data_IF_541040050450
#
_entry.id   IF_541040050450
#
_cell.length_a   1.000
_cell.length_b   1.000
_cell.length_c   1.000
_cell.angle_alpha   90.00
_cell.angle_beta   90.00
_cell.angle_gamma   90.00
#
_symmetry.space_group_name_H-M   'P 1'
#
loop_
_entity.id
_entity.type
_entity.pdbx_description
1 polymer ?
#
# COMPACT_ATOMS: atom_id res chain seq x y z
N UNK A 1 0.91 -18.64 -7.78
CA UNK A 1 -0.08 -17.52 -7.07
C UNK A 1 -0.12 -16.18 -7.68
N UNK A 2 -1.54 -15.69 -7.99
CA UNK A 2 -1.79 -14.89 -9.07
C UNK A 2 -2.71 -13.52 -8.23
N UNK A 3 -0.94 -12.20 -8.95
CA UNK A 3 -0.98 -11.37 -7.85
C UNK A 3 -2.70 -10.61 -8.49
N UNK A 4 -3.61 -10.31 -7.53
CA UNK A 4 -4.98 -9.89 -7.88
C UNK A 4 -4.28 -8.36 -8.53
N UNK A 5 -4.70 -7.40 -9.36
CA UNK A 5 -4.74 -6.00 -9.97
C UNK A 5 -5.35 -4.87 -8.85
N UNK A 6 -4.72 -4.24 -8.52
CA UNK A 6 -5.14 -3.37 -7.88
C UNK A 6 -5.91 -2.42 -8.97
N UNK A 7 -7.36 -2.86 -8.67
CA UNK A 7 -7.90 -1.92 -9.68
C UNK A 7 -7.95 -0.25 -8.81
N UNK A 8 -7.16 0.82 -9.42
CA UNK A 8 -7.12 2.28 -8.64
C UNK A 8 -8.62 2.57 -9.13
N UNK A 9 -9.46 2.56 -8.54
CA UNK A 9 -10.88 3.48 -8.70
C UNK A 9 -10.31 5.10 -8.32
N UNK A 10 -11.06 5.57 -9.68
CA UNK A 10 -10.71 7.10 -9.09
C UNK A 10 -11.72 7.91 -8.06
N UNK A 11 -11.35 7.81 -7.00
CA UNK A 11 -12.15 8.93 -6.41
C UNK A 11 -11.54 10.28 -6.62
N UNK A 12 -12.94 10.48 -8.00
CA UNK A 12 -13.30 11.93 -7.92
C UNK A 12 -13.52 12.63 -6.74
N UNK A 13 -12.34 13.35 -6.92
CA UNK A 13 -12.43 14.24 -5.67
C UNK A 13 -13.45 15.05 -5.15
N UNK A 14 -14.27 14.95 -3.95
CA UNK A 14 -15.07 16.00 -3.09
C UNK A 14 -14.12 17.03 -2.78
N UNK A 15 -12.89 17.22 -3.22
CA UNK A 15 -12.11 18.57 -2.26
C UNK A 15 -11.86 18.98 -3.89
N UNK A 16 -11.89 18.77 -4.95
CA UNK A 16 -11.81 19.28 -6.57
C UNK A 16 -13.65 20.20 -6.68
N UNK A 17 -14.39 19.36 -6.22
CA UNK A 17 -15.73 20.21 -6.29
C UNK A 17 -16.07 21.46 -5.47
N UNK A 18 -15.35 21.15 -4.19
CA UNK A 18 -15.31 22.90 -3.40
C UNK A 18 -14.32 23.54 -3.17
N UNK A 19 -13.47 23.87 -4.17
CA UNK A 19 -12.53 24.37 -4.73
C UNK A 19 -13.72 24.96 -5.73
N UNK A 20 -14.21 24.80 -6.76
CA UNK A 20 -14.74 25.40 -7.76
C UNK A 20 -16.01 26.42 -6.99
N UNK A 21 -16.68 25.75 -6.16
CA UNK A 21 -17.83 26.83 -5.86
C UNK A 21 -17.01 27.78 -4.90
N UNK A 22 -15.85 27.58 -3.87
CA UNK A 22 -14.59 28.49 -3.37
C UNK A 22 -14.88 29.49 -4.38
N UNK A 23 -13.86 29.16 -5.67
CA UNK A 23 -13.69 30.42 -6.48
C UNK A 23 -14.58 31.29 -7.16
N UNK A 24 -15.96 30.31 -7.48
CA UNK A 24 -16.91 31.18 -8.23
C UNK A 24 -17.60 31.79 -6.93
N UNK A 25 -17.63 31.95 -5.81
CA UNK A 25 -18.15 32.46 -4.95
C UNK A 25 -16.73 33.70 -4.38
N UNK A 26 -16.26 33.75 -4.48
CA UNK A 26 -14.90 35.15 -4.37
C UNK A 26 -15.21 35.84 -6.00
N UNK A 27 -14.94 34.96 -6.87
CA UNK A 27 -15.49 36.23 -7.95
C UNK A 27 -17.03 36.57 -8.48
N UNK A 28 -17.89 36.35 -7.72
CA UNK A 28 -18.93 37.15 -7.19
C UNK A 28 -19.01 37.79 -6.46
N UNK A 29 -18.33 37.68 -5.45
CA UNK A 29 -18.11 39.02 -4.10
C UNK A 29 -17.41 39.89 -4.87
N UNK A 30 -16.35 39.53 -5.62
CA UNK A 30 -15.68 41.21 -5.70
C UNK A 30 -16.37 41.56 -7.10
N UNK A 31 -17.02 40.69 -7.78
CA UNK A 31 -18.27 41.54 -9.04
C UNK A 31 -19.35 42.61 -7.77
N UNK A 32 -19.40 42.17 -7.34
CA UNK A 32 -20.75 42.76 -6.09
C UNK A 32 -19.63 44.17 -6.18
N UNK A 33 -18.17 43.89 -4.89
CA UNK A 33 -17.61 44.82 -4.77
C UNK A 33 -17.52 45.93 -5.71
N UNK A 34 -16.41 45.67 -6.66
CA UNK A 34 -16.32 46.71 -7.69
C UNK A 34 -17.57 47.65 -8.32
N UNK A 35 -19.12 46.61 -8.25
CA UNK A 35 -20.34 47.25 -8.67
C UNK A 35 -20.65 48.11 -7.78
N UNK A 36 -20.78 47.82 -6.45
CA UNK A 36 -21.01 48.45 -5.22
C UNK A 36 -20.12 50.02 -5.59
N UNK A 37 -18.44 49.88 -5.46
CA UNK A 37 -17.66 50.90 -5.97
C UNK A 37 -18.20 51.85 -6.69
N UNK A 38 -18.30 51.55 -7.62
CA UNK A 38 -18.45 52.07 -9.12
C UNK A 38 -20.00 52.89 -8.63
N UNK A 39 -20.68 52.61 -8.27
CA UNK A 39 -22.11 53.21 -7.55
C UNK A 39 -22.23 54.05 -6.35
N UNK A 40 -21.08 54.40 -5.64
CA UNK A 40 -21.22 54.97 -4.07
C UNK A 40 -21.17 56.38 -4.48
N UNK A 41 -22.36 56.42 -3.12
CA UNK A 41 -22.60 57.93 -2.86
C UNK A 41 -21.47 58.36 -2.07
N UNK A 42 -20.74 59.42 -2.56
CA UNK A 42 -19.77 60.16 -1.93
C UNK A 42 -19.76 60.48 -0.13
N UNK A 43 -21.49 60.48 0.29
CA UNK A 43 -21.69 61.45 1.32
C UNK A 43 -21.81 59.82 2.36
N UNK A 44 -21.94 58.22 2.04
CA UNK A 44 -22.21 57.08 2.98
C UNK A 44 -20.80 56.57 2.17
N UNK A 45 -19.67 56.79 2.67
CA UNK A 45 -18.61 55.59 2.84
C UNK A 45 -19.30 54.12 2.79
N UNK A 46 -18.98 53.26 2.36
CA UNK A 46 -19.04 51.52 2.76
C UNK A 46 -17.88 51.43 3.38
N UNK A 47 -18.17 50.56 4.55
CA UNK A 47 -17.36 50.10 5.45
C UNK A 47 -15.95 48.81 5.39
N UNK A 48 -14.95 49.40 4.28
CA UNK A 48 -14.24 48.65 3.82
C UNK A 48 -13.04 47.33 4.63
N UNK A 49 -13.69 47.39 5.90
CA UNK A 49 -12.82 46.91 7.02
C UNK A 49 -13.77 45.55 7.23
N UNK A 50 -14.77 45.51 6.74
CA UNK A 50 -15.75 44.27 6.94
C UNK A 50 -15.40 43.48 5.64
N UNK A 51 -15.20 44.23 4.45
CA UNK A 51 -14.95 43.00 3.33
C UNK A 51 -13.63 42.78 2.97
N UNK A 52 -12.51 43.65 3.84
CA UNK A 52 -10.91 42.87 3.90
C UNK A 52 -10.87 41.89 5.14
N UNK A 53 -12.16 42.10 6.15
CA UNK A 53 -11.58 41.17 6.65
C UNK A 53 -12.26 39.61 6.41
N UNK A 54 -13.46 40.19 5.59
CA UNK A 54 -13.83 38.36 5.05
C UNK A 54 -13.08 38.18 3.78
N UNK A 55 -12.37 39.39 2.83
CA UNK A 55 -10.86 38.42 2.09
C UNK A 55 -9.98 37.97 2.83
N UNK A 56 -9.91 38.32 3.92
CA UNK A 56 -8.34 37.58 4.44
C UNK A 56 -8.83 36.45 5.32
N UNK A 57 -10.33 36.09 5.58
CA UNK A 57 -10.64 35.15 5.82
C UNK A 57 -11.11 33.85 4.60
N UNK A 58 -11.10 34.36 3.60
CA UNK A 58 -11.01 33.21 2.49
C UNK A 58 -9.78 32.93 1.79
N UNK A 59 -9.29 34.00 1.90
CA UNK A 59 -7.64 33.66 1.64
C UNK A 59 -6.71 32.72 2.80
N UNK A 60 -7.28 32.53 3.61
CA UNK A 60 -7.29 31.67 4.76
C UNK A 60 -7.48 30.47 4.33
N UNK A 61 -8.95 30.68 4.24
CA UNK A 61 -9.45 28.98 3.46
C UNK A 61 -8.86 28.30 2.30
N UNK A 62 -8.57 29.23 1.63
CA UNK A 62 -7.69 29.05 0.45
C UNK A 62 -5.92 28.21 0.54
N UNK A 63 -5.71 28.63 1.26
CA UNK A 63 -4.16 28.07 1.49
C UNK A 63 -4.65 27.31 2.56
N UNK A 64 -5.78 26.59 3.02
CA UNK A 64 -5.63 25.35 4.07
C UNK A 64 -5.77 24.49 3.07
N UNK A 65 -6.87 24.89 2.28
CA UNK A 65 -7.00 23.97 1.18
C UNK A 65 -6.20 23.54 0.51
N UNK A 66 -5.23 23.84 -0.28
CA UNK A 66 -3.98 24.35 -0.56
C UNK A 66 -3.34 23.28 0.08
N UNK A 67 -2.62 23.53 1.39
CA UNK A 67 -1.91 22.63 2.28
C UNK A 67 -2.22 21.47 2.12
N UNK A 68 -3.51 21.04 2.39
CA UNK A 68 -4.36 19.74 2.30
C UNK A 68 -4.13 19.32 0.62
N UNK A 69 -4.03 19.63 -0.17
CA UNK A 69 -4.03 18.89 -1.29
C UNK A 69 -2.16 18.99 -1.78
N UNK A 70 -1.45 19.74 -0.84
CA UNK A 70 -0.37 19.05 -1.10
C UNK A 70 0.45 17.75 0.26
N UNK A 71 -0.28 17.90 1.20
CA UNK A 71 -0.13 16.81 1.92
C UNK A 71 -0.97 15.08 0.88
N UNK A 72 -2.13 15.61 1.03
CA UNK A 72 -2.66 14.12 -0.17
C UNK A 72 -1.76 13.88 -1.30
N UNK A 73 -1.10 14.78 -2.03
CA UNK A 73 -0.05 14.47 -3.07
C UNK A 73 1.16 13.93 -2.46
N UNK A 74 1.90 14.20 -1.06
CA UNK A 74 3.05 13.63 -0.37
C UNK A 74 2.80 12.19 -0.19
N UNK A 75 1.34 12.17 0.32
CA UNK A 75 1.10 10.87 1.01
C UNK A 75 1.25 9.50 -0.03
N UNK A 76 0.71 10.06 -1.34
CA UNK A 76 0.09 9.34 -2.64
C UNK A 76 1.72 9.25 -3.54
N UNK A 77 2.27 10.17 -3.44
CA UNK A 77 4.12 9.95 -4.05
C UNK A 77 4.60 9.04 -3.32
N UNK A 78 4.30 9.13 -1.61
CA UNK A 78 4.97 8.04 -0.60
C UNK A 78 4.74 6.51 -0.87
N UNK A 79 3.07 6.89 -1.24
CA UNK A 79 2.75 5.25 -1.61
C UNK A 79 3.01 4.92 -2.60
N UNK A 80 3.23 5.51 -3.37
CA UNK A 80 4.10 4.90 -4.72
C UNK A 80 5.97 4.32 -4.76
N UNK A 81 6.32 4.84 -3.70
CA UNK A 81 7.81 4.48 -3.48
C UNK A 81 7.61 3.03 -2.81
N UNK A 82 6.62 2.41 -2.48
CA UNK A 82 6.59 1.41 -1.48
C UNK A 82 6.14 0.36 -2.63
N UNK A 83 5.75 0.83 -3.73
CA UNK A 83 5.41 -0.40 -5.13
C UNK A 83 6.93 -0.96 -5.93
N UNK A 84 7.57 -0.09 -6.08
CA UNK A 84 8.89 -0.33 -6.76
C UNK A 84 9.94 -1.02 -6.07
N UNK A 85 9.55 -1.71 -4.55
CA UNK A 85 10.35 -2.57 -4.25
C UNK A 85 10.16 -3.92 -4.80
N UNK A 86 9.03 -4.48 -5.56
CA UNK A 86 9.02 -5.57 -6.06
C UNK A 86 9.48 -5.84 -7.30
N UNK A 87 10.08 -4.87 -8.32
CA UNK A 87 11.03 -5.07 -9.16
C UNK A 87 12.22 -5.55 -8.83
N UNK A 88 12.67 -5.06 -7.64
CA UNK A 88 13.88 -5.51 -7.07
C UNK A 88 14.26 -6.85 -6.16
N UNK A 89 12.62 -7.62 -6.76
CA UNK A 89 12.66 -9.56 -6.60
C UNK A 89 12.78 -9.84 -7.57
N UNK A 90 12.83 -9.32 -8.83
CA UNK A 90 12.30 -10.17 -10.23
C UNK A 90 13.73 -10.80 -10.29
N UNK A 91 14.06 -12.24 -10.69
CA UNK A 91 15.37 -12.98 -10.53
C UNK A 91 15.81 -13.62 -9.30
N UNK A 92 15.33 -13.04 -8.03
CA UNK A 92 15.61 -13.58 -6.63
C UNK A 92 15.03 -14.38 -6.15
N UNK A 93 15.40 -15.50 -5.49
CA UNK A 93 14.83 -16.48 -4.99
C UNK A 93 14.29 -15.94 -3.57
N UNK A 94 13.09 -16.03 -3.60
CA UNK A 94 13.08 -15.71 -1.71
C UNK A 94 12.02 -16.64 -1.38
N UNK A 95 12.11 -16.53 0.17
CA UNK A 95 11.51 -17.56 1.38
C UNK A 95 10.51 -16.81 1.78
N UNK A 96 9.22 -17.59 1.63
CA UNK A 96 8.25 -17.48 2.26
C UNK A 96 7.70 -18.41 3.58
N UNK A 97 7.09 -18.07 4.15
CA UNK A 97 6.67 -18.65 5.49
C UNK A 97 5.59 -19.48 4.88
N UNK A 98 5.83 -21.13 5.03
CA UNK A 98 4.88 -21.93 4.92
C UNK A 98 5.31 -23.09 4.65
N UNK A 99 4.26 -24.17 5.20
CA UNK A 99 4.86 -25.66 5.34
C UNK A 99 4.83 -26.30 3.74
N UNK A 100 4.34 -25.89 2.33
CA UNK A 100 4.26 -26.12 1.36
C UNK A 100 5.45 -26.05 0.38
N UNK A 101 6.12 -26.88 0.02
CA UNK A 101 7.23 -26.76 -1.28
C UNK A 101 6.99 -27.40 -2.24
N UNK A 102 7.17 -27.32 -3.25
CA UNK A 102 6.92 -27.61 -4.85
C UNK A 102 7.98 -28.85 -4.97
N UNK A 103 8.11 -30.04 -5.12
CA UNK A 103 9.01 -30.64 -5.83
C UNK A 103 9.42 -30.57 -7.31
N UNK A 104 10.39 -30.12 -7.67
CA UNK A 104 10.85 -29.44 -8.38
C UNK A 104 11.90 -30.42 -9.23
N UNK A 105 12.06 -31.15 -10.54
CA UNK A 105 12.84 -32.05 -10.99
C UNK A 105 13.90 -33.47 -9.85
N UNK A 106 12.91 -33.43 -8.77
CA UNK A 106 13.05 -34.73 -7.53
C UNK A 106 13.66 -33.92 -6.59
N UNK A 107 13.57 -32.89 -6.49
CA UNK A 107 13.91 -32.03 -4.98
C UNK A 107 13.22 -31.19 -4.86
N UNK A 108 12.78 -30.62 -3.07
CA UNK A 108 11.96 -29.64 -2.76
C UNK A 108 13.04 -29.52 -1.38
N UNK A 109 12.75 -28.83 -0.72
CA UNK A 109 13.52 -27.51 0.10
C UNK A 109 12.66 -26.65 0.89
N UNK A 110 12.85 -26.48 1.89
CA UNK A 110 12.18 -26.21 3.19
C UNK A 110 13.49 -25.24 3.64
N UNK A 111 13.19 -24.08 4.34
CA UNK A 111 13.64 -23.40 5.05
C UNK A 111 12.69 -23.01 7.02
N UNK A 112 13.69 -23.02 7.84
CA UNK A 112 13.11 -22.85 9.31
C UNK A 112 13.83 -22.91 9.73
N UNK A 113 13.46 -22.22 11.11
CA UNK A 113 14.32 -21.71 12.29
C UNK A 113 13.89 -22.45 13.57
N UNK A 114 15.07 -22.58 14.54
CA UNK A 114 14.12 -22.95 15.95
C UNK A 114 14.54 -22.08 16.78
N UNK A 115 14.76 -21.67 17.92
CA UNK A 115 14.83 -20.63 19.03
C UNK A 115 15.78 -21.49 19.96
N UNK A 116 15.98 -22.88 19.84
CA UNK A 116 16.25 -23.15 20.68
C UNK A 116 16.66 -24.67 20.30
N UNK A 117 17.86 -25.03 20.76
CA UNK A 117 18.79 -26.72 20.35
C UNK A 117 17.08 -27.61 20.57
N UNK A 118 16.57 -28.24 19.59
CA UNK A 118 15.81 -29.50 19.67
C UNK A 118 15.76 -30.99 18.77
N UNK A 119 15.27 -31.86 19.28
CA UNK A 119 14.87 -32.83 18.53
C UNK A 119 13.47 -32.37 17.65
N UNK A 120 13.70 -32.51 16.19
CA UNK A 120 12.42 -32.37 15.37
C UNK A 120 11.96 -33.66 14.51
N UNK A 121 10.70 -34.22 14.11
CA UNK A 121 9.94 -34.66 13.09
C UNK A 121 9.78 -34.30 11.75
N UNK A 122 10.19 -34.41 10.55
CA UNK A 122 9.81 -33.81 9.55
C UNK A 122 9.59 -34.59 8.93
N UNK A 123 7.84 -34.40 8.52
CA UNK A 123 7.09 -35.10 7.56
C UNK A 123 6.71 -34.63 6.48
N UNK A 124 7.28 -35.13 5.36
CA UNK A 124 6.10 -34.52 4.38
C UNK A 124 5.07 -35.43 3.71
N UNK A 125 3.61 -34.62 3.44
CA UNK A 125 2.43 -35.27 2.79
C UNK A 125 2.58 -34.53 1.30
N UNK A 126 1.60 -35.27 0.94
CA UNK A 126 0.95 -35.45 -0.27
C UNK A 126 -0.23 -34.59 -0.33
N UNK A 127 -0.57 -33.83 -1.01
CA UNK A 127 -1.85 -32.75 -2.10
C UNK A 127 -2.87 -33.93 -1.36
N UNK A 128 -2.81 -35.22 -1.00
CA UNK A 128 -4.15 -35.71 -0.33
C UNK A 128 -3.83 -35.88 1.26
N UNK A 129 -2.64 -35.30 2.01
CA UNK A 129 -2.77 -35.29 3.21
C UNK A 129 -2.07 -36.72 3.73
N UNK A 130 -1.46 -37.75 2.76
CA UNK A 130 -0.99 -39.21 3.31
C UNK A 130 0.54 -38.65 3.40
N UNK A 131 1.38 -38.71 4.47
CA UNK A 131 2.61 -39.20 4.91
C UNK A 131 3.23 -39.93 3.89
N UNK A 132 4.11 -39.07 3.20
CA UNK A 132 4.64 -39.73 1.89
C UNK A 132 6.14 -39.80 2.49
N UNK A 133 6.97 -39.27 3.41
CA UNK A 133 8.14 -38.94 4.24
C UNK A 133 8.29 -38.69 5.49
N UNK A 134 9.05 -39.51 6.51
CA UNK A 134 9.15 -38.92 7.70
C UNK A 134 10.67 -38.96 7.98
N UNK A 135 10.98 -38.37 8.53
CA UNK A 135 12.50 -38.54 9.34
C UNK A 135 12.67 -37.68 10.38
N UNK A 136 13.10 -38.23 11.38
CA UNK A 136 13.70 -37.53 12.79
C UNK A 136 15.27 -37.12 13.13
N UNK A 137 15.51 -36.33 13.41
CA UNK A 137 16.79 -35.59 13.32
C UNK A 137 16.79 -33.97 14.78
N UNK A 138 18.06 -33.61 15.15
CA UNK A 138 18.42 -32.95 16.08
C UNK A 138 18.79 -31.31 15.32
N UNK A 139 18.36 -29.84 15.83
CA UNK A 139 18.61 -29.13 14.87
C UNK A 139 18.78 -28.12 15.73
N UNK A 140 19.99 -27.34 15.85
CA UNK A 140 20.59 -26.16 16.94
C UNK A 140 19.55 -25.28 16.39
N UNK A 141 19.83 -24.09 17.61
CA UNK A 141 19.28 -22.59 17.39
C UNK A 141 19.72 -22.53 15.89
N UNK A 142 19.04 -21.28 15.35
CA UNK A 142 19.08 -20.39 14.19
C UNK A 142 18.35 -21.10 13.22
N UNK A 143 18.55 -20.72 11.50
CA UNK A 143 18.34 -21.24 10.70
C UNK A 143 18.71 -22.71 10.17
N UNK A 144 17.70 -23.21 9.65
CA UNK A 144 18.45 -24.77 8.87
C UNK A 144 17.59 -24.79 7.79
N UNK A 145 18.29 -25.88 6.83
CA UNK A 145 17.61 -25.97 5.66
C UNK A 145 16.93 -27.53 5.28
N UNK A 146 15.91 -28.37 5.23
CA UNK A 146 15.75 -29.63 4.87
C UNK A 146 15.58 -29.30 3.46
N UNK A 147 16.31 -30.46 2.82
CA UNK A 147 16.55 -30.71 1.29
C UNK A 147 15.67 -32.17 1.43
N UNK A 148 14.80 -32.57 0.42
CA UNK A 148 14.31 -33.76 0.17
C UNK A 148 14.40 -34.18 -0.97
N UNK A 149 15.16 -35.82 -1.32
CA UNK A 149 14.90 -36.21 -2.96
C UNK A 149 13.68 -36.75 -3.62
N UNK A 150 12.63 -35.76 -3.04
CA UNK A 150 11.63 -36.99 -3.76
C UNK A 150 11.13 -38.29 -3.48
N UNK A 151 12.20 -39.17 -2.90
CA UNK A 151 12.05 -40.60 -2.40
C UNK A 151 11.09 -40.65 -1.06
N UNK A 152 10.02 -41.12 -1.32
CA UNK A 152 9.38 -41.64 0.09
C UNK A 152 9.98 -43.00 0.44
N UNK A 153 9.19 -43.41 1.65
CA UNK A 153 9.76 -44.28 2.65
C UNK A 153 9.54 -45.37 2.40
N UNK A 154 8.53 -45.28 0.92
CA UNK A 154 8.45 -46.92 0.49
C UNK A 154 9.84 -47.27 -0.45
N UNK A 155 10.32 -46.06 -0.79
CA UNK A 155 11.83 -45.76 -1.87
C UNK A 155 11.13 -45.65 -3.01
N UNK A 156 9.39 -45.38 -3.12
CA UNK A 156 9.83 -45.23 -4.24
C UNK A 156 9.84 -43.15 -4.89
N UNK A 157 9.97 -43.00 -6.20
CA UNK A 157 9.89 -41.82 -6.61
C UNK A 157 9.04 -40.65 -6.76
N UNK A 158 8.51 -39.91 -6.19
CA UNK A 158 7.21 -38.80 -6.07
C UNK A 158 7.84 -38.20 -7.11
N UNK A 159 6.13 -38.05 -8.22
CA UNK A 159 5.94 -36.71 -9.01
C UNK A 159 6.19 -35.65 -8.63
N UNK A 160 6.67 -34.84 -9.07
CA UNK A 160 6.44 -33.46 -8.86
C UNK A 160 5.23 -33.03 -8.89
N UNK A 161 5.24 -31.89 -8.24
CA UNK A 161 4.32 -31.20 -8.00
C UNK A 161 4.12 -30.69 -6.17
#
# INVERSE_FOLDING_TARGET
>A
MAVGGVGSSPATSALAGSRQGIADNFDTFLQILVTQLKNQNPLDPLDTNQFTQQLVQFTGVEQQLKTNQFLEAMMLANQNAGSSQAVGYIGKEITASGTKSELVDGAARWHFAVDEPAQITVQVKDAAGNVVFVKEGNVNKGESVFNWDGIGSDGSKKPNG
#
